data_IF_089095389033
#
_entry.id   IF_089095389033
#
_cell.length_a   1.000
_cell.length_b   1.000
_cell.length_c   1.000
_cell.angle_alpha   90.00
_cell.angle_beta   90.00
_cell.angle_gamma   90.00
#
_symmetry.space_group_name_H-M   'P 1'
#
loop_
_entity.id
_entity.type
_entity.pdbx_description
1 polymer ?
#
# COMPACT_ATOMS: atom_id res chain seq x y z
N UNK A 1 -1.33 10.75 -3.36
CA UNK A 1 -1.75 11.17 -2.03
C UNK A 1 -0.89 10.97 -1.11
N UNK A 2 -0.67 12.36 0.04
CA UNK A 2 0.60 12.43 0.25
C UNK A 2 -0.02 13.56 1.97
N UNK A 3 0.39 12.41 3.05
CA UNK A 3 0.02 12.83 4.03
C UNK A 3 -1.52 12.38 4.66
N UNK A 4 -1.46 13.32 5.93
CA UNK A 4 -2.91 12.59 6.07
C UNK A 4 -3.20 11.23 7.54
N UNK A 5 -2.94 10.26 7.02
CA UNK A 5 -2.87 8.96 6.87
C UNK A 5 -2.45 7.97 5.93
N UNK A 6 -1.61 7.11 6.47
CA UNK A 6 -0.60 5.56 5.86
C UNK A 6 -2.39 5.12 5.48
N UNK A 7 -2.21 4.70 4.29
CA UNK A 7 -3.24 3.78 3.46
C UNK A 7 -2.99 2.44 3.44
N UNK A 8 -3.77 1.57 3.75
CA UNK A 8 -3.60 0.20 3.96
C UNK A 8 -3.74 -0.44 1.98
N UNK A 9 -3.05 -1.15 1.47
CA UNK A 9 -3.40 -1.81 0.15
C UNK A 9 -3.59 -3.00 0.38
N UNK A 10 -4.16 -3.96 -0.66
CA UNK A 10 -5.00 -4.95 -0.37
C UNK A 10 -3.12 -6.17 -0.67
N UNK A 11 -2.16 -5.71 -1.58
CA UNK A 11 -0.91 -6.13 -1.43
C UNK A 11 -0.27 -6.56 -0.39
N UNK A 12 0.14 -8.00 -0.63
CA UNK A 12 1.61 -8.20 0.93
C UNK A 12 2.70 -7.27 0.61
N UNK A 13 3.40 -7.10 1.37
CA UNK A 13 4.86 -6.38 1.28
C UNK A 13 5.82 -7.27 1.07
N UNK A 14 6.28 -7.24 0.15
CA UNK A 14 8.10 -7.58 0.33
C UNK A 14 8.92 -6.63 -0.90
N UNK A 15 10.30 -6.39 -0.38
CA UNK A 15 10.88 -5.55 -0.35
C UNK A 15 11.65 -5.55 -1.76
N UNK A 16 11.67 -6.76 -2.25
CA UNK A 16 11.95 -6.94 -3.82
C UNK A 16 10.88 -7.37 -4.59
N UNK A 17 10.08 -7.57 -4.45
CA UNK A 17 8.97 -7.93 -5.30
C UNK A 17 8.99 -6.80 -6.90
N UNK A 18 9.53 -5.96 -7.05
CA UNK A 18 9.24 -5.44 -7.98
C UNK A 18 10.74 -6.04 -9.06
N UNK A 19 11.65 -6.77 -8.55
CA UNK A 19 12.75 -6.99 -9.02
C UNK A 19 12.26 -8.18 -10.15
N UNK A 20 11.59 -8.50 -10.22
CA UNK A 20 10.64 -9.98 -11.09
C UNK A 20 9.80 -9.54 -12.19
N UNK A 21 10.26 -7.88 -12.50
CA UNK A 21 9.65 -7.42 -13.70
C UNK A 21 8.26 -7.61 -13.99
N UNK A 22 7.01 -8.13 -12.96
CA UNK A 22 5.62 -7.92 -13.07
C UNK A 22 5.05 -6.97 -13.43
N UNK A 23 4.76 -6.51 -14.63
CA UNK A 23 4.56 -4.97 -15.29
C UNK A 23 2.70 -5.03 -15.27
N UNK A 24 2.31 -6.07 -15.69
CA UNK A 24 0.03 -6.00 -16.11
C UNK A 24 -0.09 -6.70 -15.14
N UNK A 25 -0.81 -5.30 -14.33
CA UNK A 25 -1.85 -5.62 -12.86
C UNK A 25 -1.24 -6.46 -12.21
N UNK A 26 0.08 -6.14 -10.94
CA UNK A 26 0.61 -7.22 -10.19
C UNK A 26 -0.08 -6.67 -9.15
N UNK A 27 -0.41 -7.79 -8.26
CA UNK A 27 -1.17 -8.54 -7.09
C UNK A 27 -0.36 -8.38 -5.65
N UNK A 28 0.94 -7.90 -5.98
CA UNK A 28 1.92 -8.50 -5.00
C UNK A 28 2.06 -10.17 -4.71
N UNK A 29 3.13 -10.70 -4.04
CA UNK A 29 2.88 -11.76 -3.52
C UNK A 29 1.65 -12.27 -3.44
N UNK A 30 1.90 -13.72 -3.22
CA UNK A 30 0.62 -14.53 -2.76
C UNK A 30 0.51 -14.55 -1.45
N UNK A 31 1.66 -14.59 -0.25
CA UNK A 31 1.48 -14.70 0.55
C UNK A 31 2.54 -13.26 1.58
N UNK A 32 2.40 -13.56 2.61
CA UNK A 32 2.99 -12.54 3.68
C UNK A 32 2.94 -12.31 4.82
N UNK A 33 3.91 -11.64 5.67
CA UNK A 33 3.68 -11.06 7.20
C UNK A 33 3.16 -10.12 7.55
N UNK A 34 3.07 -9.16 6.28
CA UNK A 34 2.76 -7.40 6.17
C UNK A 34 1.68 -7.35 5.35
N UNK A 35 1.06 -6.19 5.68
CA UNK A 35 0.21 -5.68 3.98
C UNK A 35 1.28 -4.35 4.34
N UNK A 36 1.36 -4.32 2.78
CA UNK A 36 2.00 -2.78 2.30
C UNK A 36 0.80 -1.36 2.30
N UNK A 37 1.71 -0.48 2.74
CA UNK A 37 0.90 0.74 3.07
C UNK A 37 1.54 2.06 2.44
N UNK A 38 0.92 2.92 2.10
CA UNK A 38 1.46 4.24 1.35
C UNK A 38 0.97 5.32 1.39
N UNK A 39 1.51 6.50 0.92
CA UNK A 39 1.56 7.43 1.07
C UNK A 39 1.64 9.03 2.27
N UNK A 40 2.30 8.03 3.64
CA UNK A 40 2.31 8.70 4.88
C UNK A 40 1.35 9.18 5.67
N UNK A 41 1.93 9.49 6.94
CA UNK A 41 0.51 10.40 7.90
C UNK A 41 0.93 11.50 8.23
N UNK A 42 0.35 12.70 8.71
CA UNK A 42 0.21 13.92 9.12
C UNK A 42 1.68 14.14 10.12
N UNK A 43 2.40 13.22 10.58
CA UNK A 43 3.52 13.51 11.12
C UNK A 43 4.79 12.98 10.08
N UNK A 44 4.45 12.20 9.10
CA UNK A 44 5.29 12.24 8.33
C UNK A 44 6.06 12.80 7.84
N UNK A 45 7.72 12.69 7.22
CA UNK A 45 8.61 13.80 6.72
C UNK A 45 8.45 13.66 5.41
N UNK A 46 9.63 14.72 4.73
CA UNK A 46 9.34 14.85 3.10
C UNK A 46 9.61 13.48 2.16
N UNK A 47 10.54 12.41 3.11
CA UNK A 47 10.96 10.97 2.55
C UNK A 47 9.41 10.13 2.05
N UNK A 48 8.75 10.23 3.40
CA UNK A 48 7.84 8.73 3.43
C UNK A 48 6.27 9.55 2.62
N UNK A 49 6.20 11.04 1.95
CA UNK A 49 5.12 11.28 1.88
C UNK A 49 5.03 11.24 0.34
N UNK A 50 6.52 10.56 0.11
CA UNK A 50 6.18 10.72 -1.73
C UNK A 50 5.36 9.48 -2.06
N UNK A 51 5.31 9.75 -3.60
CA UNK A 51 4.14 9.14 -3.97
C UNK A 51 4.65 7.78 -4.70
N UNK A 52 6.23 7.08 -4.53
CA UNK A 52 6.87 6.15 -4.60
C UNK A 52 7.29 5.27 -3.35
N UNK A 53 7.09 6.16 -1.92
CA UNK A 53 7.50 5.10 -0.66
C UNK A 53 6.39 4.51 -0.65
N UNK A 54 7.06 3.38 0.03
CA UNK A 54 5.94 1.95 0.57
C UNK A 54 6.49 1.62 1.61
N UNK A 55 5.68 1.48 3.09
CA UNK A 55 5.94 0.54 4.27
C UNK A 55 5.33 -0.30 4.33
N UNK A 56 5.21 -0.70 5.32
CA UNK A 56 4.31 -2.21 5.91
C UNK A 56 4.25 -2.31 7.55
N UNK A 57 2.95 -2.85 7.83
CA UNK A 57 2.72 -3.16 9.15
C UNK A 57 1.78 -4.40 9.44
N UNK A 58 1.82 -5.48 10.38
CA UNK A 58 1.15 -6.40 10.56
C UNK A 58 -0.42 -6.10 10.45
N UNK A 59 -1.11 -6.91 9.79
CA UNK A 59 -2.50 -6.55 9.10
C UNK A 59 -3.42 -6.26 11.03
N UNK A 60 -3.06 -7.10 12.22
CA UNK A 60 -3.98 -6.99 13.21
C UNK A 60 -3.19 -5.54 13.60
N UNK A 61 -2.63 -5.11 13.39
CA UNK A 61 -2.51 -3.18 14.20
C UNK A 61 -3.58 -2.71 13.62
N UNK A 62 -3.49 -1.91 15.10
CA UNK A 62 -4.48 -0.78 14.59
C UNK A 62 -3.80 0.70 15.02
N UNK A 63 -3.74 1.64 14.61
CA UNK A 63 -3.43 3.30 14.54
C UNK A 63 -4.11 3.92 14.43
N UNK A 64 -3.98 4.98 15.20
CA UNK A 64 -5.22 6.17 14.68
C UNK A 64 -4.40 7.25 13.60
N UNK A 65 -3.35 6.76 13.00
CA UNK A 65 -2.78 7.83 11.16
C UNK A 65 -2.92 6.53 10.52
N UNK A 66 -3.19 5.16 10.84
CA UNK A 66 -3.64 4.66 9.23
C UNK A 66 -5.01 4.25 9.14
N UNK A 67 -5.30 4.62 7.97
CA UNK A 67 -6.71 4.58 7.43
C UNK A 67 -6.85 3.60 6.04
N UNK A 68 -7.61 3.54 5.08
CA UNK A 68 -7.57 3.06 4.05
C UNK A 68 -8.86 3.57 2.89
N UNK A 69 -8.58 3.44 1.45
CA UNK A 69 -9.49 4.19 0.61
C UNK A 69 -9.72 2.59 -0.02
N UNK A 70 -11.06 2.58 -0.41
CA UNK A 70 -11.82 1.51 -1.36
C UNK A 70 -11.73 1.92 -3.12
N UNK A 71 -11.76 0.65 -3.73
CA UNK A 71 -11.41 0.72 -5.05
C UNK A 71 -12.20 -0.42 -5.65
N UNK A 72 -13.06 -0.32 -6.41
CA UNK A 72 -13.97 -0.88 -7.49
C UNK A 72 -13.59 -1.23 -8.73
N UNK A 73 -13.67 -2.67 -9.07
CA UNK A 73 -13.19 -2.49 -10.69
C UNK A 73 -14.97 -2.43 -11.41
N UNK A 74 -15.03 -1.71 -11.94
CA UNK A 74 -16.41 -1.30 -12.96
C UNK A 74 -17.04 -2.63 -13.43
N UNK A 75 -18.20 -2.86 -13.67
CA UNK A 75 -18.73 -4.28 -14.77
C UNK A 75 -18.39 -3.99 -16.23
N UNK A 76 -17.95 -5.11 -16.89
CA UNK A 76 -17.70 -5.11 -18.33
C UNK A 76 -19.17 -4.44 -18.46
N UNK A 77 -19.03 -3.61 -19.70
CA UNK A 77 -19.40 -2.67 -20.53
C UNK A 77 -19.85 -3.86 -21.78
N UNK A 78 -20.95 -4.61 -21.80
CA UNK A 78 -20.66 -5.41 -23.57
C UNK A 78 -21.05 -4.48 -24.34
#
# INVERSE_FOLDING_TARGET
MAGNVWEWVSDWYKSDYYAERVTRNPQGPETGYYKALRGGAWFSDRAHVRAADRTHFNPENRYDYVGFRVALVPDKIS
#
